data_IF_220134656188
#
_entry.id   IF_220134656188
#
_cell.length_a   1.000
_cell.length_b   1.000
_cell.length_c   1.000
_cell.angle_alpha   90.00
_cell.angle_beta   90.00
_cell.angle_gamma   90.00
#
_symmetry.space_group_name_H-M   'P 1'
#
loop_
_entity.id
_entity.type
_entity.pdbx_description
1 polymer ?
#
# COMPACT_ATOMS: atom_id res chain seq x y z
N UNK A 1 4.37 -15.37 -0.37
CA UNK A 1 3.78 -14.92 -1.65
C UNK A 1 2.42 -14.53 -1.24
N UNK A 2 2.08 -13.94 -1.67
CA UNK A 2 1.06 -12.73 -1.58
C UNK A 2 -0.02 -13.40 -2.10
N UNK A 3 -1.69 -14.48 -1.41
CA UNK A 3 -2.23 -14.57 -2.45
C UNK A 3 -2.96 -14.00 -3.48
N UNK A 4 -3.26 -14.66 -4.67
CA UNK A 4 -3.74 -13.85 -6.08
C UNK A 4 -5.25 -12.47 -5.73
N UNK A 5 -6.15 -13.14 -4.31
CA UNK A 5 -7.11 -12.05 -3.69
C UNK A 5 -6.61 -11.07 -3.56
N UNK A 6 -5.54 -11.20 -2.54
CA UNK A 6 -4.77 -10.12 -2.36
C UNK A 6 -3.94 -9.00 -2.83
N UNK A 7 -3.18 -9.78 -4.02
CA UNK A 7 -2.66 -8.71 -4.83
C UNK A 7 -3.55 -7.96 -6.07
N UNK A 8 -5.00 -8.48 -6.17
CA UNK A 8 -6.10 -7.82 -7.07
C UNK A 8 -6.87 -6.66 -6.09
N UNK A 9 -6.54 -6.78 -4.78
CA UNK A 9 -7.46 -5.77 -3.61
C UNK A 9 -6.66 -4.51 -3.49
N UNK A 10 -4.92 -4.94 -3.42
CA UNK A 10 -3.71 -3.79 -3.53
C UNK A 10 -3.78 -3.46 -4.65
N UNK A 11 -3.63 -3.90 -6.06
CA UNK A 11 -3.60 -3.45 -7.28
C UNK A 11 -5.10 -2.22 -7.33
N UNK A 12 -6.16 -2.73 -7.55
CA UNK A 12 -7.20 -2.21 -7.29
C UNK A 12 -7.28 -0.68 -6.26
N UNK A 13 -6.57 -0.88 -5.04
CA UNK A 13 -6.44 0.24 -3.92
C UNK A 13 -5.57 0.95 -4.49
N UNK A 14 -4.18 0.56 -5.60
CA UNK A 14 -2.99 1.05 -5.84
C UNK A 14 -3.66 2.15 -7.03
N UNK A 15 -4.38 1.96 -8.17
CA UNK A 15 -5.02 2.08 -9.11
C UNK A 15 -6.36 3.68 -8.32
N UNK A 16 -6.73 3.29 -7.49
CA UNK A 16 -7.70 4.27 -6.79
C UNK A 16 -7.39 5.20 -6.45
N UNK A 17 -6.07 5.37 -6.17
CA UNK A 17 -4.92 6.40 -5.16
C UNK A 17 -3.87 6.94 -6.50
N UNK A 18 -4.05 6.33 -7.26
CA UNK A 18 -3.15 7.01 -8.57
C UNK A 18 -4.35 8.14 -8.90
N UNK A 19 -3.70 9.05 -8.80
CA UNK A 19 -4.87 10.57 -9.31
C UNK A 19 -4.13 10.89 -10.61
N UNK A 20 -2.58 10.88 -10.85
CA UNK A 20 -1.98 11.51 -12.13
C UNK A 20 -2.19 9.85 -13.25
N UNK A 21 -2.87 8.84 -12.87
CA UNK A 21 -2.37 7.48 -13.41
C UNK A 21 -0.76 7.71 -14.08
N UNK A 22 -0.41 7.66 -13.45
CA UNK A 22 1.06 7.40 -14.12
C UNK A 22 1.74 6.03 -13.42
N UNK A 23 0.81 4.92 -12.89
CA UNK A 23 1.50 3.68 -12.67
C UNK A 23 1.82 4.08 -10.98
N UNK A 24 2.34 5.11 -10.83
CA UNK A 24 3.35 5.58 -9.60
C UNK A 24 2.61 6.21 -8.14
N UNK A 25 3.09 5.96 -7.04
CA UNK A 25 2.10 6.71 -6.29
C UNK A 25 3.57 7.67 -6.02
N UNK A 26 3.39 9.30 -5.64
CA UNK A 26 4.08 10.18 -5.48
C UNK A 26 3.88 9.91 -3.73
N UNK A 27 4.79 10.87 -3.37
CA UNK A 27 4.62 11.18 -1.48
C UNK A 27 2.97 11.79 -1.24
N UNK A 28 2.82 12.41 -1.61
CA UNK A 28 0.94 12.78 -1.36
C UNK A 28 0.31 12.15 -1.98
N UNK A 29 -0.13 11.02 -2.50
CA UNK A 29 -0.79 10.22 -3.02
C UNK A 29 -0.51 9.23 -2.13
N UNK A 30 0.45 8.36 -1.44
CA UNK A 30 0.86 8.12 -0.56
C UNK A 30 0.58 8.57 0.49
N UNK A 31 0.71 9.44 1.17
CA UNK A 31 -0.03 9.88 2.31
C UNK A 31 -1.39 10.10 1.88
N UNK A 32 -2.06 9.76 0.83
CA UNK A 32 -3.73 10.37 1.38
C UNK A 32 -4.31 8.84 1.25
N UNK A 33 -3.01 7.78 0.84
CA UNK A 33 -3.61 6.47 1.16
C UNK A 33 -3.55 6.21 2.67
N UNK A 34 -2.08 5.99 3.21
CA UNK A 34 -2.31 6.11 4.64
C UNK A 34 -3.00 7.31 6.10
N UNK A 35 -3.55 7.73 5.09
CA UNK A 35 -4.47 8.70 5.95
C UNK A 35 -6.05 7.81 5.52
N UNK A 36 -6.26 7.62 4.61
CA UNK A 36 -7.70 6.70 4.21
C UNK A 36 -7.46 5.83 5.03
N UNK A 37 -6.17 4.85 5.25
CA UNK A 37 -6.39 3.43 6.49
C UNK A 37 -6.37 3.82 7.15
N UNK A 38 -5.02 4.71 7.87
CA UNK A 38 -5.18 4.78 9.52
C UNK A 38 -5.91 6.25 10.13
N UNK A 39 -6.35 6.84 9.53
CA UNK A 39 -7.69 8.10 9.91
C UNK A 39 -6.41 9.67 10.08
N UNK A 40 -5.20 9.03 9.63
CA UNK A 40 -4.23 10.09 10.46
C UNK A 40 -3.02 10.24 9.14
N UNK A 41 -2.39 11.18 8.43
CA UNK A 41 -1.46 11.17 8.05
C UNK A 41 -0.36 10.71 8.49
N UNK A 42 1.19 10.29 7.42
CA UNK A 42 1.87 9.66 7.65
C UNK A 42 2.76 10.89 7.62
N UNK A 43 4.14 11.37 8.74
CA UNK A 43 5.17 11.99 9.09
C UNK A 43 5.55 12.05 7.67
N UNK A 44 6.27 12.93 6.80
CA UNK A 44 7.11 13.14 5.54
C UNK A 44 8.32 12.48 5.88
N UNK A 45 8.91 11.96 6.70
CA UNK A 45 10.03 11.22 7.10
C UNK A 45 10.06 9.92 6.93
N UNK A 46 8.94 9.59 7.18
CA UNK A 46 8.31 8.00 7.08
C UNK A 46 7.68 7.99 5.31
N UNK A 47 7.40 8.93 4.88
CA UNK A 47 6.88 8.27 3.48
C UNK A 47 8.03 8.79 2.45
N UNK A 48 9.21 9.50 2.59
CA UNK A 48 10.38 9.28 2.16
C UNK A 48 11.54 8.19 2.49
N UNK A 49 10.80 7.52 3.77
CA UNK A 49 11.71 6.43 4.06
C UNK A 49 11.17 5.06 3.51
N UNK A 50 9.84 5.25 3.05
CA UNK A 50 9.02 4.02 2.54
C UNK A 50 9.61 3.88 0.82
N UNK A 51 9.27 5.58 0.28
CA UNK A 51 9.61 5.04 -1.04
C UNK A 51 11.08 4.62 -1.39
N UNK A 52 11.74 5.41 -0.58
CA UNK A 52 13.30 4.94 -0.25
C UNK A 52 13.46 3.57 -0.84
N UNK A 53 12.93 3.35 0.29
CA UNK A 53 13.05 1.40 0.56
C UNK A 53 12.60 0.85 -0.69
N UNK A 54 11.21 0.99 -1.02
CA UNK A 54 10.14 0.37 -1.95
C UNK A 54 9.77 0.94 -3.18
N UNK A 55 10.32 2.16 -3.40
CA UNK A 55 10.02 2.67 -4.44
C UNK A 55 11.58 2.71 -5.73
N UNK A 56 11.22 3.08 -7.05
CA UNK A 56 11.93 3.19 -7.75
C UNK A 56 12.94 4.65 -7.57
N UNK A 57 13.88 4.20 -8.20
CA UNK A 57 15.04 5.72 -8.59
C UNK A 57 14.55 6.97 -8.95
N UNK A 58 13.59 7.37 -8.57
CA UNK A 58 12.72 8.74 -9.07
C UNK A 58 11.51 9.11 -8.28
N UNK A 59 11.56 8.34 -6.67
CA UNK A 59 11.21 8.88 -5.90
C UNK A 59 9.36 8.67 -5.59
N UNK A 60 9.24 7.40 -6.48
CA UNK A 60 8.14 7.08 -6.84
C UNK A 60 7.66 5.60 -6.39
N UNK A 61 6.74 5.47 -5.58
CA UNK A 61 6.00 4.35 -5.41
C UNK A 61 5.48 3.27 -6.36
N UNK A 62 6.02 1.98 -7.10
CA UNK A 62 5.53 0.99 -7.82
C UNK A 62 4.39 0.05 -6.96
N UNK A 63 3.63 -0.29 -7.97
CA UNK A 63 2.51 -1.65 -7.30
C UNK A 63 3.69 -2.46 -6.98
N UNK A 64 4.80 -2.74 -7.66
CA UNK A 64 5.49 -3.78 -7.42
C UNK A 64 6.34 -3.72 -5.70
N UNK A 65 6.39 -2.24 -5.28
CA UNK A 65 7.00 -2.04 -4.44
C UNK A 65 6.00 -1.90 -3.41
N UNK A 66 5.10 -1.58 -3.79
CA UNK A 66 3.53 -1.57 -2.55
C UNK A 66 3.07 -3.02 -1.85
N UNK A 67 3.28 -4.16 -3.04
CA UNK A 67 3.22 -5.47 -2.72
C UNK A 67 4.15 -6.19 -2.41
N UNK A 68 5.33 -5.62 -2.45
CA UNK A 68 6.71 -6.07 -1.63
C UNK A 68 6.48 -5.51 0.04
N UNK A 69 6.22 -4.31 0.28
CA UNK A 69 6.15 -3.86 1.77
C UNK A 69 5.16 -4.56 2.33
N UNK A 70 3.61 -4.99 1.76
CA UNK A 70 2.63 -5.63 1.94
C UNK A 70 3.21 -7.35 2.38
N UNK A 71 3.95 -7.72 1.39
CA UNK A 71 4.51 -9.22 1.55
C UNK A 71 5.34 -8.97 3.01
N UNK A 72 6.44 -8.12 2.83
CA UNK A 72 7.12 -7.94 4.30
C UNK A 72 6.72 -7.91 5.80
N UNK A 73 5.03 -7.23 5.46
CA UNK A 73 4.55 -6.91 6.87
C UNK A 73 3.69 -8.14 6.68
N UNK A 74 3.21 -8.79 6.44
CA UNK A 74 2.62 -10.19 6.17
C UNK A 74 3.53 -11.43 6.68
N UNK A 75 4.81 -11.50 6.62
CA UNK A 75 6.14 -12.11 6.95
C UNK A 75 6.04 -11.90 8.74
N UNK A 76 5.78 -10.94 8.90
CA UNK A 76 6.26 -10.39 10.30
C UNK A 76 5.24 -10.54 11.16
N UNK A 77 3.81 -10.60 10.77
CA UNK A 77 3.08 -10.20 11.58
C UNK A 77 1.58 -10.26 10.65
N UNK A 78 1.44 -12.04 10.71
CA UNK A 78 0.08 -12.76 9.62
C UNK A 78 -1.10 -12.51 10.12
N UNK A 79 -1.66 -11.99 10.92
CA UNK A 79 -3.03 -12.04 12.03
C UNK A 79 -3.37 -10.57 11.53
N UNK A 80 -2.64 -9.59 11.69
CA UNK A 80 -2.72 -7.97 11.28
C UNK A 80 -3.55 -8.00 9.93
N UNK A 81 -3.19 -8.68 9.03
CA UNK A 81 -3.18 -8.21 7.75
C UNK A 81 -4.83 -9.03 7.21
N UNK A 82 -5.37 -10.33 7.90
CA UNK A 82 -6.32 -10.75 7.72
C UNK A 82 -7.57 -10.06 8.50
N UNK A 83 -7.07 -9.70 10.01
CA UNK A 83 -7.75 -8.31 10.22
C UNK A 83 -8.58 -7.05 9.76
N UNK A 84 -7.62 -6.24 8.88
CA UNK A 84 -7.55 -4.99 8.13
C UNK A 84 -8.42 -5.89 7.05
N UNK A 85 -8.20 -6.51 6.32
CA UNK A 85 -8.97 -7.50 5.03
C UNK A 85 -10.45 -7.21 5.95
N UNK A 86 -10.51 -8.16 6.90
CA UNK A 86 -12.38 -8.08 7.16
C UNK A 86 -12.93 -6.68 7.63
N UNK A 87 -12.20 -6.06 8.47
CA UNK A 87 -12.56 -4.27 8.96
C UNK A 87 -12.96 -3.72 7.45
N UNK A 88 -12.95 -4.08 6.05
CA UNK A 88 -12.84 -3.53 4.93
C UNK A 88 -13.89 -4.31 4.27
N UNK A 89 -14.70 -5.03 5.21
CA UNK A 89 -15.79 -6.06 4.67
C UNK A 89 -16.04 -6.48 3.21
N UNK A 90 -14.90 -7.27 3.17
CA UNK A 90 -14.20 -8.14 2.00
C UNK A 90 -14.42 -9.72 2.78
N UNK A 91 -15.91 -9.64 2.61
CA UNK A 91 -16.09 -10.97 2.56
C UNK A 91 -15.90 -11.95 1.07
N UNK A 92 -15.02 -12.39 1.21
CA UNK A 92 -14.56 -13.28 0.29
C UNK A 92 -15.34 -14.52 -0.88
N UNK A 93 -16.01 -13.97 -2.09
CA UNK A 93 -16.95 -14.58 -2.78
C UNK A 93 -15.91 -14.84 -4.54
#
# INVERSE_FOLDING_TARGET
>A
ALSPQLVRVLTCIFEQFDRDQDRHWSCDELNAFITASNGQPAPPAFLRQFIGRYGEHAGRLTLDGLLAFFLQQTLDDPEETRQDLVKHNWNGQ
#
